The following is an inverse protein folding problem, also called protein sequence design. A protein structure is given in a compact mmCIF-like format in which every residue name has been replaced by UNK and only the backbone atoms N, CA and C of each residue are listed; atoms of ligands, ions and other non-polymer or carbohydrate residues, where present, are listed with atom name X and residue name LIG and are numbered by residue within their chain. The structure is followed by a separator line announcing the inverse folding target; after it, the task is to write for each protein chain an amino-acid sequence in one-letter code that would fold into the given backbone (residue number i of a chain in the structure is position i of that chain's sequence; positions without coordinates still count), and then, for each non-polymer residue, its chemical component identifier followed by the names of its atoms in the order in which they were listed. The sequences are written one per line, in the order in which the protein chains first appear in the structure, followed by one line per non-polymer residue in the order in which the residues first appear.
data_IF_085790504655
#
_entry.id   IF_085790504655
#
_cell.length_a   1.000
_cell.length_b   1.000
_cell.length_c   1.000
_cell.angle_alpha   90.00
_cell.angle_beta   90.00
_cell.angle_gamma   90.00
#
_symmetry.space_group_name_H-M   'P 1'
#
loop_
_entity.id
_entity.type
_entity.pdbx_description
1 polymer ?
#
# COMPACT_ATOMS: atom_id res chain seq x y z
N UNK A 1 12.45 19.04 64.17
CA UNK A 1 13.31 18.23 64.01
C UNK A 1 12.60 16.67 63.33
N UNK A 2 13.27 16.81 62.22
CA UNK A 2 12.58 15.64 61.19
C UNK A 2 14.38 15.16 60.57
N UNK A 3 14.66 13.91 60.31
CA UNK A 3 15.77 13.56 59.71
C UNK A 3 15.19 13.26 58.31
N UNK A 4 16.25 13.79 57.32
CA UNK A 4 16.35 13.01 55.96
C UNK A 4 16.97 12.01 55.47
N UNK A 5 16.03 11.34 54.80
CA UNK A 5 16.74 9.84 54.74
C UNK A 5 17.10 9.95 52.70
N UNK A 6 17.79 9.95 52.78
CA UNK A 6 19.36 9.61 51.59
C UNK A 6 19.02 8.51 51.41
N UNK A 7 18.33 8.32 49.80
CA UNK A 7 18.63 7.11 48.91
C UNK A 7 19.37 6.91 48.19
N UNK A 8 20.44 6.37 48.19
CA UNK A 8 21.61 6.35 47.26
C UNK A 8 21.12 4.87 45.94
N UNK A 9 20.96 5.71 44.95
CA UNK A 9 20.94 4.37 43.67
C UNK A 9 22.21 4.14 43.71
N UNK A 10 22.62 2.56 43.84
CA UNK A 10 23.21 2.01 43.00
C UNK A 10 23.31 1.43 41.18
N UNK A 11 24.46 2.40 40.57
CA UNK A 11 24.31 1.58 39.10
C UNK A 11 25.29 0.68 39.18
N UNK A 12 24.62 -0.57 38.81
CA UNK A 12 25.46 -1.38 38.72
C UNK A 12 25.57 -2.07 37.11
N UNK A 13 26.94 -1.21 36.70
CA UNK A 13 27.41 -1.43 35.24
C UNK A 13 27.45 -2.93 35.23
N UNK A 14 27.51 -3.86 34.80
CA UNK A 14 27.53 -4.79 33.91
C UNK A 14 28.51 -5.17 32.52
N UNK A 15 29.74 -5.27 32.73
CA UNK A 15 30.42 -5.51 31.35
C UNK A 15 30.53 -6.74 31.08
N UNK A 16 30.31 -6.86 29.35
CA UNK A 16 30.34 -8.17 29.19
C UNK A 16 31.46 -8.13 28.26
N UNK A 17 31.94 -9.11 28.70
CA UNK A 17 33.54 -9.48 27.89
C UNK A 17 33.05 -10.15 26.43
N UNK A 18 33.32 -9.87 25.35
CA UNK A 18 33.06 -11.05 24.48
C UNK A 18 34.20 -11.41 23.86
N UNK A 19 34.33 -12.72 24.09
CA UNK A 19 35.65 -13.52 23.33
C UNK A 19 35.29 -13.26 21.72
N UNK A 20 36.56 -12.91 21.02
CA UNK A 20 36.75 -13.15 19.23
C UNK A 20 37.36 -14.72 19.56
N UNK A 21 37.00 -15.04 18.82
CA UNK A 21 37.11 -16.51 18.43
C UNK A 21 37.53 -16.06 16.89
N UNK A 22 39.21 -16.05 16.53
CA UNK A 22 39.00 -16.30 15.35
C UNK A 22 39.02 -17.71 14.73
N UNK A 23 38.68 -17.24 13.10
CA UNK A 23 38.30 -18.70 12.77
C UNK A 23 39.12 -18.70 10.77
N UNK A 24 40.39 -19.29 10.68
CA UNK A 24 41.34 -19.51 10.08
C UNK A 24 40.23 -19.64 8.51
N UNK A 25 40.55 -19.04 7.79
CA UNK A 25 40.82 -19.46 6.32
C UNK A 25 39.71 -20.30 5.19
N UNK A 26 38.35 -19.89 5.44
CA UNK A 26 38.18 -20.28 3.62
C UNK A 26 37.38 -19.37 2.55
N UNK A 27 37.84 -19.56 1.75
CA UNK A 27 37.63 -18.58 1.19
C UNK A 27 36.05 -18.61 0.45
N UNK A 28 35.77 -18.00 0.38
CA UNK A 28 33.77 -17.41 0.38
C UNK A 28 34.04 -16.27 -0.54
N UNK A 29 33.72 -16.30 -1.97
CA UNK A 29 33.33 -15.36 -2.77
C UNK A 29 32.81 -14.43 -2.41
N UNK A 30 32.79 -13.04 -2.36
CA UNK A 30 31.84 -12.12 -1.77
C UNK A 30 30.87 -12.35 -3.27
N UNK A 31 29.63 -12.60 -2.74
CA UNK A 31 28.22 -12.36 -3.68
C UNK A 31 27.75 -11.31 -2.90
N UNK A 32 27.68 -10.71 -3.93
CA UNK A 32 27.36 -8.68 -3.62
C UNK A 32 25.74 -8.97 -2.66
N UNK A 33 25.04 -8.10 -2.42
CA UNK A 33 23.52 -7.80 -1.46
C UNK A 33 22.27 -7.93 -2.72
N UNK A 34 22.40 -8.49 -4.06
CA UNK A 34 21.51 -8.14 -4.70
C UNK A 34 20.95 -9.62 -5.47
N UNK A 35 21.52 -10.77 -4.69
CA UNK A 35 21.13 -12.21 -5.07
C UNK A 35 20.28 -12.65 -4.22
N UNK A 36 19.85 -12.07 -3.51
CA UNK A 36 18.57 -13.35 -2.52
C UNK A 36 17.50 -13.35 -3.00
N UNK A 37 16.91 -12.79 -4.48
CA UNK A 37 15.47 -12.12 -4.68
C UNK A 37 15.34 -12.32 -6.28
N UNK A 38 15.98 -13.21 -6.57
CA UNK A 38 15.95 -13.87 -7.83
C UNK A 38 15.38 -15.26 -7.91
N UNK A 39 15.43 -15.91 -6.90
CA UNK A 39 14.60 -16.99 -7.36
C UNK A 39 13.00 -16.74 -8.23
N UNK A 40 12.70 -17.29 -9.10
CA UNK A 40 11.63 -17.38 -9.85
C UNK A 40 10.40 -17.93 -9.17
N UNK A 41 10.10 -16.95 -8.49
CA UNK A 41 8.48 -17.81 -8.08
C UNK A 41 7.40 -18.32 -8.78
N UNK A 42 7.53 -19.30 -9.19
CA UNK A 42 6.30 -20.05 -9.30
C UNK A 42 4.84 -19.82 -9.01
N UNK A 43 4.04 -18.71 -9.75
CA UNK A 43 2.11 -18.72 -8.94
C UNK A 43 1.84 -19.87 -8.40
N UNK A 44 1.91 -20.78 -8.37
CA UNK A 44 0.77 -22.35 -8.06
C UNK A 44 1.13 -23.31 -6.55
N UNK A 45 2.42 -23.19 -5.88
CA UNK A 45 2.83 -23.82 -5.32
C UNK A 45 2.99 -23.31 -4.12
N UNK A 46 2.22 -22.54 -3.36
CA UNK A 46 2.31 -22.00 -1.88
C UNK A 46 1.30 -22.59 -1.09
N UNK A 47 1.67 -23.43 0.11
CA UNK A 47 0.75 -24.40 0.49
C UNK A 47 -0.36 -23.54 1.54
N UNK A 48 0.07 -22.43 1.65
CA UNK A 48 -0.65 -21.15 2.25
C UNK A 48 -1.35 -20.83 1.30
N UNK A 49 -1.96 -20.58 0.30
CA UNK A 49 -3.06 -20.19 -0.87
C UNK A 49 -4.28 -20.24 -0.35
N UNK A 50 -4.47 -21.82 0.20
CA UNK A 50 -5.71 -21.46 0.63
C UNK A 50 -6.32 -21.86 2.12
N UNK A 51 -5.88 -21.71 3.21
CA UNK A 51 -6.15 -21.37 4.71
C UNK A 51 -6.85 -20.07 4.46
N UNK A 52 -7.92 -20.14 5.31
CA UNK A 52 -8.81 -19.16 5.68
C UNK A 52 -7.89 -17.84 6.38
N UNK A 53 -7.77 -16.92 5.79
CA UNK A 53 -7.41 -15.64 6.69
C UNK A 53 -8.12 -14.73 7.42
N UNK A 54 -7.89 -14.22 8.63
CA UNK A 54 -9.47 -12.66 9.01
C UNK A 54 -9.10 -11.99 7.86
N UNK A 55 -7.61 -11.40 6.76
CA UNK A 55 -7.42 -10.39 6.08
C UNK A 55 -6.75 -10.73 4.79
N UNK A 56 -6.96 -10.55 3.66
CA UNK A 56 -6.83 -10.89 2.56
C UNK A 56 -6.11 -9.53 1.95
N UNK A 57 -4.97 -9.23 1.43
CA UNK A 57 -4.15 -8.11 0.78
C UNK A 57 -5.20 -9.01 -1.13
N UNK A 58 -5.18 -7.82 -0.93
CA UNK A 58 -6.32 -7.84 -2.33
C UNK A 58 -5.76 -6.76 -3.41
N UNK A 59 -5.25 -7.44 -4.60
CA UNK A 59 -4.58 -6.34 -5.66
C UNK A 59 -5.90 -6.89 -6.51
N UNK A 60 -6.65 -5.32 -7.06
CA UNK A 60 -7.42 -5.38 -8.38
C UNK A 60 -6.90 -5.23 -9.94
N UNK A 61 -6.88 -6.45 -10.39
CA UNK A 61 -6.54 -6.16 -12.00
C UNK A 61 -7.95 -5.44 -12.43
N UNK A 62 -7.66 -4.92 -13.39
CA UNK A 62 -8.91 -4.19 -14.30
C UNK A 62 -7.78 -4.10 -15.46
N UNK A 63 -8.36 -3.58 -16.91
CA UNK A 63 -8.40 -3.05 -18.35
C UNK A 63 -7.99 -1.63 -18.10
N UNK A 64 -6.47 -1.67 -18.89
CA UNK A 64 -6.11 -0.34 -19.03
C UNK A 64 -5.86 0.04 -20.03
N UNK A 65 -6.36 1.20 -20.38
CA UNK A 65 -5.84 1.97 -22.11
C UNK A 65 -4.45 1.66 -22.47
N UNK A 66 -3.38 1.04 -21.61
CA UNK A 66 -2.38 1.22 -22.21
C UNK A 66 -1.99 -0.21 -22.64
N UNK A 67 -2.87 -0.84 -22.16
CA UNK A 67 -2.98 -2.68 -22.85
C UNK A 67 -3.63 -2.38 -24.23
N UNK A 68 -4.59 -1.69 -24.95
CA UNK A 68 -5.05 -1.42 -25.69
C UNK A 68 -4.22 -1.18 -26.93
N UNK A 69 -3.14 -0.26 -26.96
CA UNK A 69 -2.12 0.33 -27.59
C UNK A 69 -0.92 -0.83 -27.74
N UNK A 70 -0.58 -1.78 -27.11
CA UNK A 70 0.66 -2.49 -26.73
C UNK A 70 0.35 -3.24 -27.93
N UNK A 71 -0.39 -3.06 -28.86
CA UNK A 71 -0.16 -4.22 -29.58
C UNK A 71 0.80 -4.77 -30.56
N UNK A 72 2.29 -3.96 -30.15
CA UNK A 72 3.69 -3.82 -30.84
C UNK A 72 4.75 -3.88 -29.89
N UNK A 73 4.99 -4.76 -29.10
CA UNK A 73 6.73 -4.57 -28.74
C UNK A 73 6.88 -3.62 -27.61
N UNK A 74 6.08 -3.10 -26.91
CA UNK A 74 6.42 -2.01 -25.72
C UNK A 74 7.09 -3.09 -24.37
N UNK A 75 7.92 -2.81 -23.62
CA UNK A 75 8.98 -3.65 -22.49
C UNK A 75 7.90 -3.21 -21.26
N UNK A 76 6.67 -3.93 -21.25
CA UNK A 76 5.55 -3.72 -19.87
C UNK A 76 4.88 -4.95 -20.12
N UNK A 77 5.41 -5.99 -19.81
CA UNK A 77 4.54 -7.36 -19.83
C UNK A 77 3.18 -6.68 -17.82
N UNK A 78 2.23 -6.48 -18.39
CA UNK A 78 0.96 -6.63 -17.38
C UNK A 78 0.52 -5.72 -17.13
N UNK A 79 0.70 -4.53 -17.87
CA UNK A 79 -0.80 -3.29 -17.75
C UNK A 79 -0.31 -2.71 -16.60
N UNK A 80 -0.97 -1.62 -16.19
CA UNK A 80 -0.86 -0.28 -15.44
C UNK A 80 -1.13 -1.14 -13.79
N UNK A 81 -2.37 -2.20 -13.75
CA UNK A 81 -2.37 -2.98 -12.49
C UNK A 81 -1.30 -3.22 -12.04
N UNK A 82 -0.22 -3.58 -12.32
CA UNK A 82 0.99 -4.17 -12.04
C UNK A 82 2.12 -3.24 -11.62
N UNK A 83 1.76 -2.05 -11.33
CA UNK A 83 2.95 -1.39 -10.71
C UNK A 83 3.59 -1.52 -9.69
N UNK A 84 4.41 -1.59 -8.82
CA UNK A 84 5.43 -1.96 -8.37
C UNK A 84 4.79 -3.33 -8.01
N UNK A 85 4.25 -4.33 -8.01
CA UNK A 85 3.58 -5.59 -7.94
C UNK A 85 4.44 -6.79 -8.49
N UNK A 86 4.87 -7.65 -7.19
CA UNK A 86 4.31 -7.93 -6.36
C UNK A 86 5.36 -7.55 -5.19
N UNK A 87 6.05 -7.14 -4.94
CA UNK A 87 7.21 -6.21 -3.88
C UNK A 87 6.31 -5.05 -2.99
N UNK A 88 5.81 -4.46 -3.52
CA UNK A 88 4.58 -3.99 -2.48
C UNK A 88 4.24 -3.85 -1.47
N UNK A 89 3.27 -5.26 -2.12
CA UNK A 89 2.28 -6.09 -1.53
C UNK A 89 2.78 -6.94 -0.53
N UNK A 90 4.07 -7.28 -0.41
CA UNK A 90 4.40 -8.71 -0.25
C UNK A 90 5.05 -7.96 1.14
N UNK A 91 6.29 -6.26 1.11
CA UNK A 91 6.67 -5.80 2.17
C UNK A 91 5.10 -5.59 2.78
N UNK A 92 4.21 -4.67 2.49
CA UNK A 92 3.42 -4.34 3.04
C UNK A 92 2.89 -5.54 3.76
N UNK A 93 2.54 -6.76 3.48
CA UNK A 93 1.93 -7.62 4.40
C UNK A 93 2.77 -8.47 5.45
N UNK A 94 4.27 -8.12 5.13
CA UNK A 94 5.38 -7.79 5.97
C UNK A 94 5.02 -7.15 7.35
N UNK A 95 4.67 -5.53 6.99
CA UNK A 95 4.81 -4.95 7.87
C UNK A 95 3.17 -5.01 8.72
N UNK A 96 2.14 -4.96 7.93
CA UNK A 96 0.61 -5.76 8.65
C UNK A 96 0.71 -6.96 9.84
N UNK A 97 1.70 -7.72 9.12
CA UNK A 97 2.12 -8.88 10.24
C UNK A 97 2.97 -8.57 11.58
N UNK A 98 3.74 -7.95 11.17
CA UNK A 98 4.86 -6.97 12.12
C UNK A 98 3.91 -6.09 13.12
N UNK A 99 3.14 -5.62 12.52
CA UNK A 99 2.75 -3.80 13.43
C UNK A 99 1.28 -4.19 14.28
N UNK A 100 0.80 -5.50 13.53
CA UNK A 100 -0.72 -5.68 13.88
C UNK A 100 -0.83 -6.99 14.74
N UNK A 101 -1.91 -7.33 15.02
CA UNK A 101 -2.79 -8.96 15.20
C UNK A 101 -3.59 -9.70 14.03
N UNK A 102 -3.61 -8.89 13.39
CA UNK A 102 -4.62 -9.01 12.30
C UNK A 102 -3.58 -10.40 11.43
N UNK A 103 -4.66 -11.70 11.94
CA UNK A 103 -4.50 -13.12 11.19
C UNK A 103 -4.20 -12.67 9.08
N UNK A 104 -3.21 -12.28 8.64
CA UNK A 104 -3.19 -11.72 7.52
C UNK A 104 -2.46 -13.40 6.22
N UNK A 105 -3.28 -13.31 5.34
CA UNK A 105 -2.45 -14.39 4.36
C UNK A 105 -1.52 -13.59 4.21
N UNK A 106 -0.14 -15.31 4.36
CA UNK A 106 1.32 -14.53 4.01
C UNK A 106 1.14 -14.18 2.25
N UNK A 107 0.26 -14.28 1.33
CA UNK A 107 0.84 -13.79 0.00
C UNK A 107 -0.09 -12.79 0.04
N UNK A 108 -0.32 -12.24 -1.36
CA UNK A 108 -1.08 -11.12 -1.89
C UNK A 108 -2.17 -11.92 -2.74
N UNK A 109 -3.19 -11.77 -3.38
CA UNK A 109 -4.12 -11.92 -3.63
C UNK A 109 -4.35 -10.55 -5.34
N UNK A 110 -4.52 -11.64 -6.73
CA UNK A 110 -5.01 -10.82 -7.48
C UNK A 110 -6.32 -10.89 -7.94
N UNK A 111 -7.00 -10.08 -7.45
CA UNK A 111 -8.55 -10.40 -8.25
C UNK A 111 -8.65 -9.16 -9.55
N UNK A 112 -9.37 -10.02 -10.28
CA UNK A 112 -10.19 -9.61 -11.79
C UNK A 112 -11.74 -8.61 -11.04
N UNK A 113 -11.10 -7.62 -12.10
CA UNK A 113 -12.53 -6.57 -11.81
C UNK A 113 -13.86 -7.72 -12.63
N UNK A 114 -13.43 -8.22 -14.04
CA UNK A 114 -14.32 -8.90 -14.85
C UNK A 114 -14.90 -10.15 -13.98
N UNK A 115 -14.65 -10.54 -12.65
CA UNK A 115 -15.19 -12.09 -12.42
C UNK A 115 -15.67 -11.42 -10.94
N UNK A 116 -17.02 -12.37 -10.75
CA UNK A 116 -17.35 -12.24 -9.55
C UNK A 116 -16.56 -12.51 -7.98
N UNK A 117 -15.39 -12.97 -8.16
CA UNK A 117 -14.40 -13.30 -7.65
C UNK A 117 -14.52 -12.29 -6.29
N UNK A 118 -14.22 -11.02 -6.69
CA UNK A 118 -14.23 -9.56 -6.20
C UNK A 118 -14.89 -9.53 -5.00
N UNK A 119 -16.28 -10.46 -4.95
CA UNK A 119 -17.41 -10.05 -3.54
C UNK A 119 -16.82 -10.90 -2.48
N UNK A 120 -15.79 -11.63 -2.66
CA UNK A 120 -15.01 -12.84 -1.51
C UNK A 120 -13.88 -11.71 -0.99
N UNK A 121 -13.50 -10.31 -1.26
CA UNK A 121 -12.30 -9.65 -0.89
C UNK A 121 -13.11 -8.53 -0.63
N UNK A 122 -13.32 -8.33 1.02
CA UNK A 122 -13.86 -7.09 1.38
C UNK A 122 -13.22 -5.66 1.46
N UNK A 123 -11.80 -5.95 0.72
CA UNK A 123 -10.82 -4.73 1.01
C UNK A 123 -10.04 -5.15 -0.65
N UNK A 124 -9.72 -4.15 -1.34
CA UNK A 124 -9.11 -4.52 -2.62
C UNK A 124 -8.61 -2.86 -3.31
N UNK A 125 -7.07 -2.72 -3.39
CA UNK A 125 -6.05 -2.03 -3.66
C UNK A 125 -5.91 -1.71 -5.64
N UNK A 126 -5.57 -0.86 -5.97
CA UNK A 126 -5.64 -0.55 -7.24
C UNK A 126 -5.14 1.23 -7.55
N UNK A 127 -3.52 0.47 -8.22
CA UNK A 127 -2.88 1.68 -8.81
C UNK A 127 -2.93 2.05 -9.84
N UNK A 128 -2.20 3.34 -10.64
CA UNK A 128 -2.34 4.01 -11.97
C UNK A 128 -3.83 3.62 -12.15
N UNK A 129 -4.33 4.44 -11.75
CA UNK A 129 -6.14 4.24 -11.92
C UNK A 129 -6.70 5.38 -13.07
N UNK A 130 -5.71 6.03 -13.03
CA UNK A 130 -6.17 7.04 -14.38
C UNK A 130 -5.88 6.36 -15.88
N UNK A 131 -5.28 5.51 -15.74
CA UNK A 131 -5.43 4.46 -17.35
C UNK A 131 -6.30 3.25 -16.84
N UNK A 132 -7.56 3.14 -16.04
CA UNK A 132 -8.30 1.91 -16.24
C UNK A 132 -9.38 2.13 -17.23
N UNK A 133 -9.85 1.47 -17.86
CA UNK A 133 -10.85 1.51 -18.50
C UNK A 133 -11.92 0.24 -18.26
N UNK A 134 -13.28 0.29 -18.17
CA UNK A 134 -14.66 -0.12 -17.43
C UNK A 134 -15.28 -0.08 -18.76
N UNK A 135 -16.05 -1.89 -19.06
CA UNK A 135 -17.19 -2.16 -19.62
C UNK A 135 -18.24 -1.61 -18.57
N UNK A 136 -19.46 -1.42 -19.43
CA UNK A 136 -20.43 -1.23 -18.57
C UNK A 136 -20.73 -2.70 -17.01
N UNK A 137 -20.64 -3.65 -17.62
CA UNK A 137 -20.68 -5.22 -16.57
C UNK A 137 -19.36 -5.05 -15.66
N UNK A 138 -17.89 -4.11 -15.77
CA UNK A 138 -17.52 -4.05 -14.75
C UNK A 138 -17.91 -3.29 -13.91
N UNK A 139 -18.19 -2.13 -14.90
CA UNK A 139 -18.51 -0.60 -13.81
C UNK A 139 -19.67 -1.27 -13.14
N UNK A 140 -20.21 -1.41 -13.10
CA UNK A 140 -21.60 -2.48 -12.35
C UNK A 140 -21.07 -2.99 -11.25
N UNK A 141 -20.29 -4.10 -11.56
CA UNK A 141 -19.69 -4.88 -10.45
C UNK A 141 -18.79 -3.92 -9.32
N UNK A 142 -17.84 -3.32 -9.92
CA UNK A 142 -17.47 -2.58 -9.30
C UNK A 142 -18.51 -1.77 -8.28
N UNK A 143 -19.28 -0.78 -8.89
CA UNK A 143 -20.56 -0.44 -7.88
C UNK A 143 -20.87 -1.37 -7.42
N UNK A 144 -21.67 -2.33 -7.52
CA UNK A 144 -21.85 -3.27 -6.54
C UNK A 144 -21.30 -4.02 -5.44
N UNK A 145 -19.95 -3.98 -5.47
CA UNK A 145 -18.86 -4.64 -4.78
C UNK A 145 -18.60 -3.30 -3.57
N UNK A 146 -19.06 -1.89 -3.70
CA UNK A 146 -18.39 -1.10 -2.63
C UNK A 146 -19.87 -0.66 -1.98
N UNK A 147 -21.26 -1.02 -2.55
CA UNK A 147 -22.53 -0.71 -1.92
C UNK A 147 -22.45 -2.09 -1.13
N UNK A 148 -22.01 -3.12 -1.06
CA UNK A 148 -22.36 -4.30 -0.52
C UNK A 148 -21.31 -4.47 0.77
N UNK A 149 -20.18 -3.64 0.74
CA UNK A 149 -19.80 -3.09 1.98
C UNK A 149 -18.25 -3.62 1.02
N UNK A 150 -17.78 -3.23 0.24
CA UNK A 150 -16.44 -3.33 -0.04
C UNK A 150 -15.56 -1.76 -0.24
N UNK A 151 -14.71 -1.85 0.49
CA UNK A 151 -13.72 -1.22 0.24
C UNK A 151 -12.20 -1.10 -0.68
N UNK A 152 -12.36 0.11 -1.48
CA UNK A 152 -11.13 0.47 -2.53
C UNK A 152 -10.49 1.48 -1.86
N UNK A 153 -9.31 0.89 -2.02
CA UNK A 153 -8.07 1.72 -2.27
C UNK A 153 -7.69 2.34 -3.42
N UNK A 154 -7.42 3.52 -3.75
CA UNK A 154 -6.60 3.80 -5.15
C UNK A 154 -5.66 4.55 -4.51
N UNK A 155 -4.41 4.38 -5.76
CA UNK A 155 -3.21 4.98 -5.52
C UNK A 155 -2.41 5.20 -6.89
N UNK A 156 -1.29 6.41 -6.68
CA UNK A 156 -0.40 6.35 -7.88
C UNK A 156 -0.83 6.78 -9.10
N UNK A 157 -1.01 8.05 -8.89
CA UNK A 157 -1.93 9.31 -10.19
C UNK A 157 -1.78 10.43 -9.82
N UNK A 158 -1.33 11.35 -10.82
CA UNK A 158 -0.94 12.62 -10.49
C UNK A 158 -0.95 13.71 -10.93
N UNK A 159 -1.80 15.11 -10.70
CA UNK A 159 -2.14 15.71 -11.58
C UNK A 159 -3.29 15.90 -11.99
N UNK A 160 -3.85 17.29 -12.97
CA UNK A 160 -5.11 17.23 -13.57
C UNK A 160 -5.39 16.61 -14.40
N UNK A 161 -4.72 15.85 -15.16
CA UNK A 161 -5.06 15.22 -16.50
C UNK A 161 -5.35 13.65 -15.89
N UNK A 162 -4.75 13.02 -14.71
CA UNK A 162 -5.08 12.29 -14.54
C UNK A 162 -6.23 12.29 -13.25
N UNK A 163 -6.51 12.80 -12.69
CA UNK A 163 -7.77 12.98 -11.99
C UNK A 163 -8.66 13.33 -13.02
N UNK A 164 -9.19 13.96 -13.98
CA UNK A 164 -9.86 13.75 -15.14
C UNK A 164 -10.40 12.57 -15.46
N UNK A 165 -9.28 11.70 -16.03
CA UNK A 165 -9.78 9.90 -16.51
C UNK A 165 -10.00 9.55 -15.10
N UNK A 166 -9.19 9.27 -13.99
CA UNK A 166 -9.34 8.62 -12.90
C UNK A 166 -11.45 8.69 -12.66
N UNK A 167 -11.53 10.24 -12.40
CA UNK A 167 -13.07 10.52 -12.31
C UNK A 167 -14.06 10.18 -13.40
N UNK A 168 -13.54 10.28 -14.67
CA UNK A 168 -14.04 9.71 -15.94
C UNK A 168 -14.47 8.30 -16.06
N UNK A 169 -13.87 7.21 -15.37
CA UNK A 169 -14.20 5.79 -14.54
C UNK A 169 -15.34 6.00 -13.38
N UNK A 170 -14.66 6.51 -12.50
CA UNK A 170 -15.37 6.85 -11.33
C UNK A 170 -16.90 7.36 -11.45
N UNK A 171 -17.60 8.01 -12.28
CA UNK A 171 -18.22 8.43 -13.00
C UNK A 171 -19.79 6.78 -13.79
N UNK A 172 -19.04 6.05 -14.62
CA UNK A 172 -19.27 4.83 -14.34
C UNK A 172 -19.73 3.83 -13.66
N UNK A 173 -19.21 3.82 -12.96
CA UNK A 173 -18.87 3.47 -11.32
C UNK A 173 -19.95 4.04 -10.26
N UNK A 174 -19.88 5.18 -9.69
CA UNK A 174 -20.67 5.66 -9.04
C UNK A 174 -20.87 7.30 -9.17
N UNK A 175 -22.29 7.60 -10.18
CA UNK A 175 -21.85 8.84 -10.64
C UNK A 175 -22.66 9.81 -9.92
N UNK A 176 -23.55 9.20 -8.20
CA UNK A 176 -24.56 10.44 -8.12
C UNK A 176 -23.56 10.51 -6.60
N UNK A 177 -22.48 10.17 -6.54
CA UNK A 177 -21.61 10.46 -5.06
C UNK A 177 -20.64 11.60 -5.59
N UNK A 178 -20.34 12.59 -4.52
CA UNK A 178 -18.93 13.42 -4.14
C UNK A 178 -18.11 12.78 -4.08
N UNK A 179 -16.83 13.32 -4.36
CA UNK A 179 -15.83 13.24 -3.76
C UNK A 179 -15.67 14.33 -2.87
N UNK A 180 -15.19 13.94 -1.17
CA UNK A 180 -15.12 14.28 -0.38
C UNK A 180 -13.54 14.92 0.31
N UNK A 181 -12.71 15.87 0.34
CA UNK A 181 -11.11 15.71 1.00
C UNK A 181 -11.52 15.65 2.20
N UNK A 182 -10.83 14.36 2.82
CA UNK A 182 -10.35 14.24 4.07
C UNK A 182 -9.75 15.34 5.42
N UNK A 183 -10.48 15.60 6.19
CA UNK A 183 -9.95 16.38 7.34
C UNK A 183 -8.73 15.81 7.94
N UNK A 184 -8.68 16.31 8.70
CA UNK A 184 -7.30 15.75 9.94
C UNK A 184 -7.91 14.91 10.99
N UNK A 185 -9.26 15.15 11.74
CA UNK A 185 -10.02 14.83 12.64
C UNK A 185 -10.72 13.56 12.17
N UNK A 186 -10.77 13.08 10.69
CA UNK A 186 -11.39 12.56 10.16
C UNK A 186 -10.88 10.57 10.82
N UNK A 187 -11.78 9.94 11.11
CA UNK A 187 -11.67 8.98 11.96
C UNK A 187 -10.83 7.91 11.39
N UNK A 188 -10.63 7.64 9.45
CA UNK A 188 -9.32 6.81 8.84
C UNK A 188 -8.49 7.08 9.62
N UNK A 189 -7.85 8.00 10.26
CA UNK A 189 -6.24 8.78 10.25
C UNK A 189 -6.28 8.39 11.85
N UNK A 190 -7.29 7.70 12.42
CA UNK A 190 -6.84 7.70 13.92
C UNK A 190 -7.38 6.33 14.68
N UNK A 191 -7.78 5.40 13.47
CA UNK A 191 -7.94 4.14 14.02
C UNK A 191 -6.95 3.20 14.63
N UNK A 192 -6.19 3.38 13.90
CA UNK A 192 -4.70 2.41 14.87
C UNK A 192 -3.50 3.27 14.97
N UNK A 193 -3.35 4.56 14.16
CA UNK A 193 -2.17 5.49 14.44
C UNK A 193 -2.89 6.66 14.76
N UNK A 194 -2.47 7.31 15.25
CA UNK A 194 -2.78 9.18 15.40
C UNK A 194 -2.40 9.54 14.43
N UNK A 195 -2.55 10.04 12.91
CA UNK A 195 -1.67 10.29 11.66
C UNK A 195 -2.74 11.88 11.85
N UNK A 196 -1.43 12.95 12.49
CA UNK A 196 -1.78 14.17 12.67
C UNK A 196 -1.55 15.17 11.38
N UNK A 197 -0.33 14.96 11.27
CA UNK A 197 -0.23 15.84 9.94
C UNK A 197 0.51 15.14 9.14
N UNK A 198 0.41 15.23 7.42
CA UNK A 198 0.14 14.24 6.76
C UNK A 198 1.04 14.57 5.36
N UNK A 199 1.85 14.50 4.82
CA UNK A 199 2.82 14.71 3.58
C UNK A 199 2.17 14.25 2.26
N UNK A 200 3.05 15.01 1.73
CA UNK A 200 3.07 13.97 -0.03
C UNK A 200 4.34 12.79 0.18
N UNK A 201 3.62 11.97 -0.26
CA UNK A 201 4.88 10.93 -0.25
C UNK A 201 4.73 10.37 -1.92
N UNK A 202 6.24 10.77 -2.25
CA UNK A 202 6.42 10.68 -3.35
C UNK A 202 6.39 9.01 -3.85
N UNK A 203 6.75 8.27 -4.73
CA UNK A 203 7.21 7.57 -5.87
C UNK A 203 8.66 7.17 -6.10
N UNK A 204 9.21 6.71 -6.33
CA UNK A 204 11.15 6.02 -6.24
C UNK A 204 11.81 7.35 -7.48
N UNK A 205 11.04 8.02 -7.98
CA UNK A 205 11.63 9.28 -8.81
C UNK A 205 12.24 10.31 -7.61
N UNK A 206 11.61 10.12 -6.23
CA UNK A 206 12.29 11.26 -5.52
C UNK A 206 14.03 11.17 -5.16
N UNK A 207 14.03 9.49 -5.47
CA UNK A 207 15.58 9.28 -5.15
C UNK A 207 16.57 9.97 -6.12
N UNK A 208 15.96 10.38 -7.38
CA UNK A 208 17.08 10.68 -8.38
C UNK A 208 16.77 11.95 -8.31
N UNK A 209 15.34 12.61 -8.30
CA UNK A 209 15.08 13.82 -8.29
C UNK A 209 14.67 14.96 -7.61
N UNK A 210 14.85 14.26 -6.15
CA UNK A 210 14.75 14.90 -5.06
C UNK A 210 13.23 15.49 -5.15
N UNK A 211 12.35 15.33 -6.27
CA UNK A 211 10.98 15.78 -5.87
C UNK A 211 9.73 15.27 -5.71
N UNK A 212 8.87 15.60 -4.59
CA UNK A 212 7.89 14.82 -4.11
C UNK A 212 6.97 14.46 -4.92
N UNK A 213 6.85 15.17 -6.19
CA UNK A 213 5.53 15.70 -6.73
C UNK A 213 5.60 15.18 -8.65
N UNK A 214 5.00 14.84 -9.23
CA UNK A 214 4.98 14.01 -10.65
C UNK A 214 3.62 14.94 -11.03
N UNK A 215 4.47 15.15 -12.67
CA UNK A 215 3.33 16.22 -13.65
C UNK A 215 3.51 17.53 -12.63
N UNK A 216 1.62 17.78 -12.90
CA UNK A 216 1.60 19.19 -12.00
C UNK A 216 0.50 18.96 -10.82
N UNK A 217 0.98 17.94 -10.22
CA UNK A 217 0.73 17.35 -8.72
C UNK A 217 1.36 17.58 -7.29
N UNK A 218 1.34 19.13 -7.38
CA UNK A 218 2.14 19.47 -6.33
C UNK A 218 1.63 19.17 -5.14
N UNK A 219 0.99 19.18 -4.68
CA UNK A 219 -0.04 19.03 -3.49
C UNK A 219 -1.08 17.70 -3.01
N UNK A 220 -0.52 16.93 -1.89
CA UNK A 220 -1.36 15.42 -2.04
C UNK A 220 -2.63 15.93 -1.32
N UNK A 221 -3.58 14.93 -1.89
CA UNK A 221 -5.01 15.32 -1.69
C UNK A 221 -5.24 14.02 -1.57
N UNK A 222 -5.56 13.97 -0.30
CA UNK A 222 -6.60 12.59 0.87
C UNK A 222 -7.85 12.61 0.34
N UNK A 223 -8.41 11.80 -0.36
CA UNK A 223 -9.97 12.37 -0.73
C UNK A 223 -10.73 10.69 -0.20
N UNK A 224 -11.88 10.54 -0.42
CA UNK A 224 -13.08 9.78 -0.57
C UNK A 224 -14.01 9.84 -0.80
N UNK A 225 -14.46 8.68 -1.26
CA UNK A 225 -16.40 8.76 -1.38
C UNK A 225 -16.93 8.07 -0.33
N UNK A 226 -17.86 8.19 0.28
CA UNK A 226 -18.71 7.65 0.87
C UNK A 226 -19.99 6.61 0.44
N UNK A 227 -20.65 6.07 1.34
CA UNK A 227 -21.98 5.39 1.16
C UNK A 227 -23.08 6.16 1.77
N UNK A 228 -24.08 5.96 1.71
CA UNK A 228 -25.60 6.81 2.53
C UNK A 228 -25.80 6.40 3.75
N UNK A 229 -24.65 5.97 4.67
CA UNK A 229 -24.54 5.95 5.99
C UNK A 229 -23.41 6.51 6.65
N UNK A 230 -22.60 6.99 5.24
CA UNK A 230 -21.55 7.94 6.06
C UNK A 230 -20.04 6.92 6.03
N UNK A 231 -20.14 5.67 5.59
CA UNK A 231 -19.13 5.09 5.29
C UNK A 231 -18.08 5.31 4.39
N UNK A 232 -17.21 4.80 4.19
CA UNK A 232 -15.60 5.24 3.15
C UNK A 232 -16.21 4.31 2.95
N UNK A 233 -16.47 4.10 1.53
CA UNK A 233 -16.02 2.80 0.18
C UNK A 233 -15.20 3.03 -0.91
N UNK A 234 -14.80 4.57 -0.87
CA UNK A 234 -13.43 4.31 -1.83
C UNK A 234 -12.20 5.44 -1.27
N UNK A 235 -11.38 5.21 -0.77
CA UNK A 235 -9.81 5.87 -0.12
C UNK A 235 -9.67 6.59 -1.18
N UNK A 236 -8.76 7.63 -1.86
CA UNK A 236 -8.26 8.26 -2.98
C UNK A 236 -6.86 8.49 -2.40
N UNK A 237 -5.78 8.35 -3.03
CA UNK A 237 -4.45 9.04 -2.74
C UNK A 237 -3.91 9.72 -3.75
N UNK A 238 -4.61 10.66 -4.04
CA UNK A 238 -4.32 11.86 -5.24
C UNK A 238 -2.72 12.26 -4.74
N UNK A 239 -2.08 12.37 -6.08
CA UNK A 239 -0.88 13.05 -6.07
C UNK A 239 -0.23 12.45 -4.98
N UNK A 240 0.19 11.22 -5.15
CA UNK A 240 1.15 10.19 -3.67
C UNK A 240 1.26 8.77 -4.51
N UNK A 241 2.56 8.09 -4.21
CA UNK A 241 2.81 6.88 -4.42
C UNK A 241 3.08 5.76 -3.73
N UNK A 242 2.20 5.52 -2.53
CA UNK A 242 2.14 4.18 -1.21
C UNK A 242 3.07 3.53 -1.68
N UNK A 243 2.39 3.05 -2.85
CA UNK A 243 3.04 1.77 -3.15
C UNK A 243 4.51 1.57 -3.68
N UNK A 244 5.06 2.31 -4.29
CA UNK A 244 6.61 2.67 -4.32
C UNK A 244 7.16 2.57 -3.29
N UNK A 245 6.55 3.52 -2.12
CA UNK A 245 6.88 3.72 -0.55
C UNK A 245 7.17 2.66 0.05
N UNK A 246 6.30 1.76 0.09
CA UNK A 246 6.25 0.15 0.39
C UNK A 246 7.47 -0.32 -0.58
N UNK A 247 7.27 -0.53 -1.55
CA UNK A 247 8.37 -1.13 -2.65
C UNK A 247 9.69 -0.90 -1.90
N UNK A 248 10.08 0.20 -1.74
CA UNK A 248 11.37 0.92 -1.73
C UNK A 248 11.77 1.16 -0.26
N UNK A 249 11.09 0.56 0.58
CA UNK A 249 11.12 0.85 2.51
C UNK A 249 12.44 0.33 2.58
N UNK A 250 13.16 -1.25 1.74
CA UNK A 250 14.19 -1.51 2.29
C UNK A 250 15.50 -0.93 2.06
N UNK A 251 15.66 0.22 0.65
CA UNK A 251 16.02 0.45 -0.19
C UNK A 251 16.76 2.06 1.10
N UNK A 252 18.36 1.77 1.52
CA UNK A 252 18.29 3.29 2.28
C UNK A 252 18.59 4.37 1.72
N UNK A 253 18.48 5.02 0.15
CA UNK A 253 17.97 5.95 -0.71
C UNK A 253 17.02 6.38 -0.54
N UNK A 254 15.76 5.58 -0.02
CA UNK A 254 14.76 6.16 -0.13
C UNK A 254 14.35 6.51 1.48
N UNK A 255 13.94 7.41 1.63
CA UNK A 255 13.83 8.43 3.02
C UNK A 255 12.40 7.52 3.92
N UNK A 256 13.05 6.90 4.87
CA UNK A 256 11.87 6.21 5.75
C UNK A 256 11.12 7.20 6.24
N UNK A 257 10.71 8.84 6.74
CA UNK A 257 9.55 9.33 7.24
C UNK A 257 8.34 8.78 5.62
N UNK A 258 8.88 8.93 4.24
CA UNK A 258 7.87 8.42 3.74
C UNK A 258 7.31 7.34 3.27
N UNK A 259 8.54 5.84 3.65
CA UNK A 259 7.59 4.82 3.54
C UNK A 259 6.80 4.66 5.33
N UNK A 260 7.62 4.92 6.05
CA UNK A 260 6.72 5.25 7.82
C UNK A 260 5.04 5.46 7.45
N UNK A 261 5.46 6.83 7.10
CA UNK A 261 4.04 7.61 6.91
C UNK A 261 3.69 6.17 5.08
N UNK A 262 3.14 6.01 4.86
CA UNK A 262 2.86 5.23 3.90
C UNK A 262 2.07 4.15 4.43
N UNK A 263 3.37 3.41 5.56
CA UNK A 263 2.74 1.81 6.16
C UNK A 263 1.77 2.59 7.23
N UNK A 264 1.59 3.35 7.71
CA UNK A 264 0.59 4.20 9.21
C UNK A 264 -0.44 4.45 8.13
N UNK A 265 -0.46 5.11 7.18
CA UNK A 265 -1.81 5.45 5.90
C UNK A 265 -2.75 4.00 5.73
N UNK A 266 -1.59 3.10 5.19
CA UNK A 266 -2.01 2.09 4.80
C UNK A 266 -2.91 1.27 5.50
N UNK A 267 -2.53 1.26 6.77
CA UNK A 267 -2.71 0.16 8.11
C UNK A 267 -3.88 0.77 8.36
N UNK A 268 -4.07 2.24 8.82
CA UNK A 268 -5.31 2.51 9.07
C UNK A 268 -6.56 2.27 8.34
N UNK A 269 -6.00 2.60 6.99
CA UNK A 269 -7.00 1.90 5.62
C UNK A 269 -7.46 0.84 5.77
N UNK A 270 -6.46 0.13 6.16
CA UNK A 270 -7.10 -1.19 6.53
C UNK A 270 -8.37 -1.19 7.47
N UNK A 271 -7.97 -1.28 8.87
CA UNK A 271 -8.43 -1.11 10.12
C UNK A 271 -9.56 -0.26 10.22
N UNK A 272 -9.70 0.62 9.39
CA UNK A 272 -11.20 1.28 9.17
C UNK A 272 -11.97 0.10 8.13
N UNK A 273 -11.52 -0.03 7.21
CA UNK A 273 -12.16 -0.89 6.30
C UNK A 273 -12.75 -2.43 6.68
N UNK A 274 -12.51 -3.08 8.25
CA UNK A 274 -12.13 -4.26 8.30
C UNK A 274 -13.42 -3.94 9.72
N UNK A 275 -13.39 -2.85 10.02
CA UNK A 275 -14.55 -2.42 11.52
C UNK A 275 -15.49 -1.41 10.84
N UNK A 276 -15.58 -0.80 9.29
CA UNK A 276 -16.85 -0.27 9.40
C UNK A 276 -17.37 -0.55 7.98
#
# INVERSE_FOLDING_TARGET
MRPLWRVSAIVLVLGIAGSVLAFQGGSFGVQGPGSFFSQGYSDDDSPSSKEPSEFYWSRLRYTSSTDLYSGYGGYGYGGSWRRDYPKADRQFLMALKRLTRIEARPTEQVVDLDSDDIFNYPWVYAVQVANWTFTDAEAKRLHDYLLKGGFLMVDDFHGTADWDRFMAGMRMVIPDRPVEDLKDQDEIFHVLYDIGARFQVPGEQYVYSGRTYEKDGYVPKWRVIRDDKGRIIVAICHNMHLGDAWEWADDPRYPEPFASMAFRVGLDYIMYGMTH
#
